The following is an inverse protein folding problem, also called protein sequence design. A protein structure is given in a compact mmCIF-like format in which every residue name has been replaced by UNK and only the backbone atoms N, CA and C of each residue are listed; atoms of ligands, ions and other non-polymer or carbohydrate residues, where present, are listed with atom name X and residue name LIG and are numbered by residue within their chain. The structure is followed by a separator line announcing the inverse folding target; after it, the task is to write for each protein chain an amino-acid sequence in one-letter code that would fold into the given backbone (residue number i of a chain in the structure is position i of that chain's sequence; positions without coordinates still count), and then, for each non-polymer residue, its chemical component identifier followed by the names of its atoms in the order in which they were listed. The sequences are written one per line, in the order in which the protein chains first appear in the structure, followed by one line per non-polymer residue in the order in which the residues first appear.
data_IF_354918801029
#
_entry.id   IF_354918801029
#
_cell.length_a   1.000
_cell.length_b   1.000
_cell.length_c   1.000
_cell.angle_alpha   90.00
_cell.angle_beta   90.00
_cell.angle_gamma   90.00
#
_symmetry.space_group_name_H-M   'P 1'
#
loop_
_entity.id
_entity.type
_entity.pdbx_description
1 polymer ?
#
# COMPACT_ATOMS: atom_id res chain seq x y z
N UNK A 1 -6.92 11.01 -10.30
CA UNK A 1 -5.73 10.92 -11.75
C UNK A 1 -4.57 11.88 -11.10
N UNK A 2 -4.83 13.37 -11.30
CA UNK A 2 -3.54 13.96 -10.86
C UNK A 2 -2.88 13.47 -9.48
N UNK A 3 -3.37 13.37 -8.58
CA UNK A 3 -2.79 12.84 -7.26
C UNK A 3 -1.48 11.69 -7.90
N UNK A 4 -2.24 10.57 -8.64
CA UNK A 4 -1.81 9.46 -8.78
C UNK A 4 0.12 9.72 -9.68
N UNK A 5 -0.54 11.01 -10.62
CA UNK A 5 0.68 11.45 -11.69
C UNK A 5 1.78 11.87 -10.91
N UNK A 6 1.20 12.73 -9.75
CA UNK A 6 2.02 14.10 -8.99
C UNK A 6 3.58 12.86 -8.12
N UNK A 7 2.45 11.34 -7.67
CA UNK A 7 3.21 10.51 -7.17
C UNK A 7 4.13 9.91 -7.44
N UNK A 8 3.82 9.56 -8.68
CA UNK A 8 4.60 8.81 -9.70
C UNK A 8 5.92 9.21 -9.97
N UNK A 9 5.46 11.00 -10.22
CA UNK A 9 6.86 12.05 -10.72
C UNK A 9 7.68 12.33 -9.32
N UNK A 10 7.22 12.15 -7.64
CA UNK A 10 7.81 11.99 -7.16
C UNK A 10 9.07 11.11 -7.03
N UNK A 11 7.79 9.90 -7.25
CA UNK A 11 8.86 8.52 -6.91
C UNK A 11 10.35 8.49 -8.08
N UNK A 12 9.80 8.78 -9.59
CA UNK A 12 10.72 9.43 -10.38
C UNK A 12 11.94 10.04 -9.48
N UNK A 13 11.20 11.18 -9.00
CA UNK A 13 12.69 11.89 -8.58
C UNK A 13 13.73 11.76 -7.97
N UNK A 14 12.95 10.43 -6.59
CA UNK A 14 13.47 9.84 -6.08
C UNK A 14 14.69 9.13 -6.52
N UNK A 15 14.11 8.13 -7.59
CA UNK A 15 14.95 7.20 -8.14
C UNK A 15 16.32 7.86 -9.38
N UNK A 16 15.66 8.70 -9.38
CA UNK A 16 16.95 9.92 -10.21
C UNK A 16 17.67 10.55 -9.48
N UNK A 17 17.85 10.67 -8.33
CA UNK A 17 18.45 11.90 -7.49
C UNK A 17 19.68 10.38 -6.71
N UNK A 18 20.89 11.17 -7.16
CA UNK A 18 22.02 10.29 -6.97
C UNK A 18 22.51 9.93 -5.38
N UNK A 19 22.00 10.90 -4.31
CA UNK A 19 21.63 10.39 -3.13
C UNK A 19 20.92 9.40 -2.45
N UNK A 20 19.55 9.21 -3.57
CA UNK A 20 18.87 8.28 -3.15
C UNK A 20 18.16 8.32 -1.84
N UNK A 21 17.55 9.78 -1.46
CA UNK A 21 17.09 9.58 -0.16
C UNK A 21 15.77 9.11 0.29
N UNK A 22 16.00 7.72 0.18
CA UNK A 22 14.74 6.65 1.07
C UNK A 22 14.70 6.40 2.54
N UNK A 23 13.76 5.99 2.89
CA UNK A 23 13.69 5.26 4.37
C UNK A 23 12.73 4.29 4.48
N UNK A 24 13.10 3.10 3.38
CA UNK A 24 12.37 1.77 3.52
C UNK A 24 12.11 1.18 4.92
N UNK A 25 10.82 0.54 4.97
CA UNK A 25 10.90 0.23 6.41
C UNK A 25 9.33 -1.01 5.73
N UNK A 26 9.39 -2.02 6.20
CA UNK A 26 8.35 -3.23 6.22
C UNK A 26 7.06 -3.01 7.33
N UNK A 27 5.61 -2.51 7.14
CA UNK A 27 5.29 -2.52 7.78
C UNK A 27 3.72 -3.53 7.78
N UNK A 28 3.30 -3.50 9.06
CA UNK A 28 2.32 -4.90 9.00
C UNK A 28 0.81 -4.38 9.37
N UNK A 29 0.13 -4.24 8.08
CA UNK A 29 -1.31 -3.57 8.46
C UNK A 29 -1.99 -5.22 8.69
N UNK A 30 -3.45 -4.54 9.25
CA UNK A 30 -4.05 -5.86 9.73
C UNK A 30 -5.55 -5.67 8.95
N UNK A 31 -6.11 -6.34 8.09
CA UNK A 31 -7.20 -6.33 7.37
C UNK A 31 -7.92 -6.82 8.33
N UNK A 32 -9.46 -6.23 8.06
CA UNK A 32 -11.01 -6.97 8.69
C UNK A 32 -11.68 -8.15 7.61
N UNK A 33 -11.06 -7.99 6.26
CA UNK A 33 -11.77 -8.72 5.38
C UNK A 33 -11.29 -10.19 5.40
N UNK A 34 -12.38 -10.69 5.27
CA UNK A 34 -12.38 -12.43 5.20
C UNK A 34 -12.15 -13.48 4.32
N UNK A 35 -12.66 -12.72 2.66
CA UNK A 35 -12.61 -13.49 1.48
C UNK A 35 -11.34 -13.60 0.94
N UNK A 36 -10.47 -14.55 0.47
CA UNK A 36 -9.15 -14.49 0.08
C UNK A 36 -9.13 -13.52 -1.19
N UNK A 37 -10.17 -13.85 -2.15
CA UNK A 37 -10.09 -12.73 -3.27
C UNK A 37 -9.98 -11.61 -2.95
N UNK A 38 -11.18 -10.55 -2.00
CA UNK A 38 -10.88 -9.30 -0.96
C UNK A 38 -9.39 -9.02 -0.99
N UNK A 39 -8.71 -9.67 -0.26
CA UNK A 39 -7.27 -9.86 0.46
C UNK A 39 -6.51 -9.52 -1.02
N UNK A 40 -6.71 -10.44 -1.65
CA UNK A 40 -5.62 -10.32 -2.89
C UNK A 40 -5.80 -9.14 -3.70
N UNK A 41 -7.44 -8.55 -3.81
CA UNK A 41 -7.84 -7.35 -4.33
C UNK A 41 -6.80 -6.44 -3.64
N UNK A 42 -6.83 -6.52 -2.16
CA UNK A 42 -6.41 -5.14 -1.36
C UNK A 42 -4.80 -5.06 -1.47
N UNK A 43 -4.39 -6.17 -1.62
CA UNK A 43 -3.05 -6.41 -1.55
C UNK A 43 -2.36 -5.93 -2.99
N UNK A 44 -3.11 -6.01 -4.23
CA UNK A 44 -2.83 -5.41 -5.20
C UNK A 44 -3.15 -4.10 -5.47
N UNK A 45 -4.47 -3.64 -4.32
CA UNK A 45 -4.53 -2.22 -5.00
C UNK A 45 -2.81 -1.36 -4.23
N UNK A 46 -2.47 -2.12 -3.27
CA UNK A 46 -1.84 -1.21 -2.33
C UNK A 46 -0.47 -1.48 -3.20
N UNK A 47 -0.10 -2.81 -3.91
CA UNK A 47 0.79 -2.36 -4.94
C UNK A 47 1.26 -1.16 -5.94
N UNK A 48 -0.23 -1.32 -6.34
CA UNK A 48 -0.31 0.41 -7.22
C UNK A 48 -0.03 1.69 -7.21
N UNK A 49 -0.43 1.34 -5.57
CA UNK A 49 0.14 2.65 -5.41
C UNK A 49 1.43 3.16 -4.88
N UNK A 50 2.17 4.48 -5.69
CA UNK A 50 3.39 4.48 -5.92
C UNK A 50 4.80 4.70 -4.55
N UNK A 51 5.60 3.48 -4.61
CA UNK A 51 6.52 3.55 -3.55
C UNK A 51 6.16 2.56 -2.32
N UNK A 52 5.40 1.62 -2.58
CA UNK A 52 4.89 0.36 -1.91
C UNK A 52 4.89 -0.67 -2.86
N UNK A 53 5.06 -2.20 -2.01
CA UNK A 53 4.36 -3.28 -2.65
C UNK A 53 4.29 -4.57 -1.56
N UNK A 54 3.28 -5.24 -1.86
CA UNK A 54 3.04 -6.31 -0.73
C UNK A 54 3.93 -7.22 -0.84
N UNK A 55 4.04 -7.49 0.12
CA UNK A 55 4.90 -8.44 0.34
C UNK A 55 4.90 -10.19 0.67
N UNK A 56 4.07 -10.27 1.31
CA UNK A 56 2.69 -11.04 2.10
C UNK A 56 1.86 -11.26 2.49
N UNK A 57 1.35 -11.92 2.98
CA UNK A 57 -0.17 -11.91 3.57
C UNK A 57 -0.22 -13.41 4.28
N UNK A 58 -0.40 -12.97 5.82
CA UNK A 58 -0.45 -13.93 6.50
C UNK A 58 -1.70 -13.76 7.28
N UNK A 59 -2.24 -14.47 7.53
CA UNK A 59 -3.88 -14.84 8.05
C UNK A 59 -4.75 -13.24 7.88
N UNK A 60 -4.43 -12.08 8.41
CA UNK A 60 -5.44 -11.16 8.35
C UNK A 60 -4.24 -9.87 8.33
N UNK A 61 -3.39 -10.34 8.13
CA UNK A 61 -1.98 -9.24 7.99
C UNK A 61 -1.70 -9.51 6.85
N UNK A 62 -1.50 -7.95 6.33
CA UNK A 62 -0.52 -7.88 5.12
C UNK A 62 0.99 -7.21 5.49
N UNK A 63 1.66 -7.43 4.81
CA UNK A 63 3.30 -6.90 4.83
C UNK A 63 3.61 -6.38 4.20
N UNK A 64 3.40 -4.69 3.99
CA UNK A 64 3.89 -4.26 2.85
C UNK A 64 5.48 -3.38 3.11
N UNK A 65 6.28 -3.43 1.93
CA UNK A 65 7.20 -2.64 2.08
C UNK A 65 6.86 -1.42 1.44
N UNK A 66 7.59 -0.21 1.54
CA UNK A 66 6.99 1.29 1.88
C UNK A 66 8.87 1.72 1.59
N UNK A 67 9.14 2.87 0.10
CA UNK A 67 10.43 3.50 -0.23
C UNK A 67 10.28 4.42 0.92
N UNK A 68 9.02 5.33 1.37
CA UNK A 68 9.46 6.50 2.53
C UNK A 68 8.54 6.05 3.79
N UNK A 69 8.89 4.73 4.36
CA UNK A 69 8.66 4.49 5.41
C UNK A 69 8.19 5.90 6.64
N UNK A 70 9.06 6.28 6.37
CA UNK A 70 9.29 7.28 7.93
C UNK A 70 8.62 8.68 7.37
N UNK A 71 8.07 8.82 6.13
CA UNK A 71 6.55 9.48 5.79
C UNK A 71 5.17 8.96 6.36
N UNK A 72 5.08 7.86 6.65
CA UNK A 72 4.33 7.04 6.99
C UNK A 72 3.60 7.34 8.22
N UNK A 73 2.65 7.94 8.27
CA UNK A 73 2.15 9.00 9.51
C UNK A 73 1.25 8.05 10.46
N UNK A 74 0.26 7.52 9.36
CA UNK A 74 -0.59 6.08 9.90
C UNK A 74 -0.44 5.22 8.90
N UNK A 75 -0.50 3.69 8.90
CA UNK A 75 -0.78 2.87 8.30
C UNK A 75 -1.94 2.48 8.25
N UNK A 76 -3.10 2.58 8.33
CA UNK A 76 -4.52 2.66 7.91
C UNK A 76 -4.74 3.11 6.44
N UNK A 77 -4.16 4.24 6.72
CA UNK A 77 -3.99 4.92 5.79
C UNK A 77 -3.62 4.16 3.90
N UNK A 78 -2.81 3.16 4.19
CA UNK A 78 -3.00 2.49 2.89
C UNK A 78 -3.82 1.64 2.39
N UNK A 79 -4.93 1.17 3.29
CA UNK A 79 -6.08 0.56 3.07
C UNK A 79 -7.07 1.81 2.31
N UNK A 80 -6.87 2.96 2.59
CA UNK A 80 -7.52 3.71 1.52
C UNK A 80 -9.25 3.25 1.77
N UNK A 81 -10.20 3.58 0.79
CA UNK A 81 -11.75 3.42 1.00
C UNK A 81 -11.54 2.20 0.21
N UNK A 82 -10.24 0.87 -0.32
CA UNK A 82 -10.24 -0.25 -0.63
C UNK A 82 -11.09 -1.29 0.06
N UNK A 83 -10.56 -1.22 1.60
CA UNK A 83 -11.00 -2.12 2.33
C UNK A 83 -12.72 -2.33 2.52
N UNK A 84 -13.13 -0.97 2.88
CA UNK A 84 -14.66 -0.71 2.93
C UNK A 84 -15.45 -1.08 1.50
N UNK A 85 -14.85 -0.81 0.52
CA UNK A 85 -15.23 -1.30 -0.61
C UNK A 85 -15.44 -2.65 -1.52
N UNK A 86 -14.66 -3.57 -0.82
CA UNK A 86 -14.46 -5.27 -0.89
C UNK A 86 -15.52 -5.50 -0.01
N UNK A 87 -15.17 -4.62 0.80
CA UNK A 87 -16.05 -5.71 2.05
C UNK A 87 -17.66 -5.73 1.71
N UNK A 88 -17.95 -4.77 1.61
CA UNK A 88 -19.53 -4.85 0.94
C UNK A 88 -19.32 -5.14 -0.27
N UNK A 89 -18.82 -5.55 -1.56
CA UNK A 89 -18.53 -6.37 -2.62
C UNK A 89 -18.29 -7.73 -2.54
N UNK A 90 -17.39 -8.24 -1.45
CA UNK A 90 -17.42 -9.90 -1.33
C UNK A 90 -17.70 -10.88 -0.24
N UNK A 91 -18.38 -9.56 0.77
CA UNK A 91 -18.85 -10.52 2.62
C UNK A 91 -20.31 -10.24 2.50
N UNK A 92 -20.91 -8.93 1.80
CA UNK A 92 -22.03 -8.88 1.79
C UNK A 92 -22.75 -10.08 1.05
#
# INVERSE_FOLDING_TARGET
MVELVKANLNMAKIVLTPSLPISPKVLKLKTELKSPIAKAILANSITLTPGTISVELVDDSLFIHVVEGDKVANIEDLKGPFERLLKEAFEE
#
